data_IF_812099280467
#
_entry.id   IF_812099280467
#
_cell.length_a   1.000
_cell.length_b   1.000
_cell.length_c   1.000
_cell.angle_alpha   90.00
_cell.angle_beta   90.00
_cell.angle_gamma   90.00
#
_symmetry.space_group_name_H-M   'P 1'
#
loop_
_entity.id
_entity.type
_entity.pdbx_description
1 polymer ?
#
# COMPACT_ATOMS: atom_id res chain seq x y z
N UNK A 1 6.86 18.74 -12.34
CA UNK A 1 5.76 19.55 -11.47
C UNK A 1 5.85 18.60 -9.97
N UNK A 2 5.62 18.88 -8.82
CA UNK A 2 5.77 18.35 -8.05
C UNK A 2 4.15 17.91 -7.86
N UNK A 3 4.22 16.26 -7.47
CA UNK A 3 2.76 15.90 -7.39
C UNK A 3 2.37 16.16 -6.43
N UNK A 4 0.94 16.63 -5.66
CA UNK A 4 0.12 16.88 -4.68
C UNK A 4 -0.13 15.47 -4.35
N UNK A 5 0.38 14.55 -3.32
CA UNK A 5 -0.25 13.49 -2.64
C UNK A 5 -1.42 13.84 -2.25
N UNK A 6 -1.87 14.73 -1.71
CA UNK A 6 -3.11 14.88 -0.88
C UNK A 6 -3.94 14.80 -2.10
N UNK A 7 -4.30 15.24 -3.57
CA UNK A 7 -4.71 14.81 -4.20
C UNK A 7 -4.45 13.40 -5.17
N UNK A 8 -3.39 13.31 -4.63
CA UNK A 8 -3.11 11.27 -5.86
C UNK A 8 -3.60 10.56 -4.72
N UNK A 9 -3.53 10.86 -3.25
CA UNK A 9 -4.24 10.04 -2.16
C UNK A 9 -5.86 9.98 -3.07
N UNK A 10 -6.45 10.85 -2.76
CA UNK A 10 -8.16 11.25 -3.06
C UNK A 10 -8.42 10.24 -4.33
N UNK A 11 -7.49 10.70 -5.22
CA UNK A 11 -7.56 9.82 -6.53
C UNK A 11 -7.60 8.42 -6.61
N UNK A 12 -6.72 7.80 -5.63
CA UNK A 12 -6.43 5.78 -5.20
C UNK A 12 -7.24 5.59 -4.51
N UNK A 13 -8.28 6.61 -3.42
CA UNK A 13 -9.20 6.16 -2.51
C UNK A 13 -10.42 5.81 -3.70
N UNK A 14 -10.64 7.18 -4.55
CA UNK A 14 -12.06 6.81 -5.22
C UNK A 14 -11.45 5.62 -6.33
N UNK A 15 -10.06 5.44 -6.45
CA UNK A 15 -10.49 4.26 -7.43
C UNK A 15 -10.37 2.85 -6.34
N UNK A 16 -9.98 2.62 -5.17
CA UNK A 16 -10.19 1.40 -4.26
C UNK A 16 -12.19 1.45 -3.80
N UNK A 17 -12.54 2.76 -4.12
CA UNK A 17 -13.96 2.60 -3.46
C UNK A 17 -14.88 1.92 -4.64
N UNK A 18 -14.28 1.99 -6.20
CA UNK A 18 -15.06 1.11 -7.30
C UNK A 18 -15.22 -0.04 -7.13
N UNK A 19 -14.41 -0.67 -6.16
CA UNK A 19 -14.28 -2.50 -5.70
C UNK A 19 -15.26 -2.17 -4.44
N UNK A 20 -16.56 -3.18 -4.91
CA UNK A 20 -17.39 -3.90 -3.99
C UNK A 20 -16.99 -4.56 -2.84
N UNK A 21 -16.06 -4.53 -2.73
CA UNK A 21 -15.36 -5.60 -1.34
C UNK A 21 -14.94 -4.63 -0.22
N UNK A 22 -15.54 -3.40 -0.43
CA UNK A 22 -15.08 -2.43 0.86
C UNK A 22 -16.30 -1.36 1.09
N UNK A 23 -16.75 -1.00 2.36
CA UNK A 23 -17.44 0.36 2.66
C UNK A 23 -16.46 1.50 1.85
N UNK A 24 -16.95 2.57 1.71
CA UNK A 24 -16.48 3.82 1.12
C UNK A 24 -15.44 4.18 2.18
N UNK A 25 -14.32 4.78 2.07
CA UNK A 25 -14.03 5.25 2.31
C UNK A 25 -12.65 6.31 1.74
N UNK A 26 -13.58 7.69 2.34
CA UNK A 26 -13.21 8.68 1.43
C UNK A 26 -12.43 10.23 2.08
N UNK A 27 -11.41 9.63 3.58
CA UNK A 27 -10.81 10.48 3.88
C UNK A 27 -8.81 9.71 3.86
N UNK A 28 -8.48 10.55 3.49
CA UNK A 28 -6.70 10.32 3.68
C UNK A 28 -6.43 9.96 4.34
N UNK A 29 -5.44 8.64 5.38
CA UNK A 29 -4.49 8.70 6.10
C UNK A 29 -3.76 9.69 6.12
N UNK A 30 -2.97 10.05 6.92
CA UNK A 30 -1.53 10.38 7.36
C UNK A 30 -0.51 10.22 6.38
N UNK A 31 0.14 10.78 5.92
CA UNK A 31 1.25 10.26 4.72
C UNK A 31 2.29 10.91 4.41
N UNK A 32 3.33 10.48 5.59
CA UNK A 32 4.51 10.81 5.12
C UNK A 32 5.80 10.73 4.85
N UNK A 33 6.50 11.64 4.48
CA UNK A 33 7.83 11.42 2.80
C UNK A 33 9.10 11.19 3.90
N UNK A 34 9.92 10.13 4.30
CA UNK A 34 10.77 10.12 4.76
C UNK A 34 11.99 9.10 4.49
N UNK A 35 13.26 9.81 4.93
CA UNK A 35 14.39 8.58 4.54
C UNK A 35 14.09 7.41 4.79
N UNK A 36 14.81 6.43 3.43
CA UNK A 36 14.46 4.73 3.72
C UNK A 36 14.98 4.48 4.80
N UNK A 37 16.02 4.89 5.59
CA UNK A 37 16.65 4.45 7.09
C UNK A 37 15.86 4.48 7.70
N UNK A 38 14.60 5.88 7.92
CA UNK A 38 13.57 5.92 8.99
C UNK A 38 12.61 4.77 8.50
N UNK A 39 12.37 4.86 7.58
CA UNK A 39 11.10 3.58 6.92
C UNK A 39 11.83 2.28 7.31
N UNK A 40 12.99 1.85 7.03
CA UNK A 40 13.55 0.36 7.54
C UNK A 40 13.23 0.34 9.34
N UNK A 41 13.38 1.25 9.94
CA UNK A 41 13.69 1.53 11.04
C UNK A 41 11.67 1.09 11.57
N UNK A 42 10.66 1.38 10.93
CA UNK A 42 9.61 1.56 11.16
C UNK A 42 9.26 0.07 10.87
N UNK A 43 9.48 -0.53 9.58
CA UNK A 43 9.00 -1.37 8.89
C UNK A 43 9.81 -2.81 9.12
N UNK A 44 11.02 -2.72 9.31
CA UNK A 44 12.01 -3.94 9.38
C UNK A 44 12.80 -3.78 10.47
N UNK A 45 12.29 -3.35 11.85
CA UNK A 45 12.85 -3.15 12.99
C UNK A 45 14.54 -2.78 13.13
N UNK A 46 14.84 -1.71 12.37
CA UNK A 46 16.04 -1.09 12.11
C UNK A 46 17.05 -1.73 11.02
N UNK A 47 16.76 -3.13 10.48
CA UNK A 47 17.30 -3.75 9.71
C UNK A 47 17.23 -3.55 8.36
N UNK A 48 18.47 -3.58 7.51
CA UNK A 48 18.03 -3.83 5.53
C UNK A 48 17.45 -4.35 5.40
N UNK A 49 16.39 -3.46 4.39
CA UNK A 49 15.26 -4.20 4.09
C UNK A 49 14.50 -3.73 2.14
N UNK A 50 14.24 -4.10 1.95
CA UNK A 50 13.84 -3.28 0.42
C UNK A 50 12.73 -2.71 0.28
N UNK A 51 12.54 -1.92 1.46
CA UNK A 51 11.04 -1.49 1.81
C UNK A 51 10.91 0.31 1.10
N UNK A 52 10.25 0.50 0.67
CA UNK A 52 9.72 1.57 -0.21
C UNK A 52 8.57 2.25 0.60
N UNK A 53 8.02 1.69 1.03
CA UNK A 53 6.28 2.04 1.67
C UNK A 53 6.01 1.31 2.87
N UNK A 54 5.35 1.93 3.53
CA UNK A 54 4.54 1.00 5.22
C UNK A 54 3.67 1.43 6.14
N UNK A 55 2.30 0.63 5.70
CA UNK A 55 1.31 1.30 6.22
C UNK A 55 1.11 0.67 7.74
N UNK A 56 1.48 1.85 8.66
CA UNK A 56 1.37 1.73 9.88
C UNK A 56 -0.14 1.62 10.57
N UNK A 57 -0.19 0.55 11.12
CA UNK A 57 -1.72 -0.15 11.52
C UNK A 57 -2.03 0.92 13.04
N UNK A 58 -0.99 0.76 13.82
CA UNK A 58 -1.26 1.45 15.12
C UNK A 58 -1.31 3.50 15.06
N UNK A 59 -0.39 3.43 14.17
CA UNK A 59 -0.65 5.34 13.57
C UNK A 59 -1.68 5.40 12.70
N UNK A 60 -2.16 4.35 11.61
CA UNK A 60 -2.97 4.61 10.90
C UNK A 60 -2.39 5.98 10.47
N UNK A 61 -1.17 5.28 9.48
CA UNK A 61 -0.35 6.59 8.35
C UNK A 61 0.49 5.53 7.85
N UNK A 62 0.22 6.23 6.75
CA UNK A 62 0.90 5.52 5.49
C UNK A 62 2.79 6.39 5.65
N UNK A 63 3.55 5.84 5.24
CA UNK A 63 4.87 6.02 5.15
C UNK A 63 5.45 5.60 3.64
N UNK A 64 6.36 7.04 3.17
CA UNK A 64 7.26 6.68 1.44
C UNK A 64 8.48 7.12 2.12
N UNK A 65 9.03 6.33 1.80
CA UNK A 65 10.78 6.78 1.04
C UNK A 65 10.50 7.89 -0.22
N UNK A 66 11.32 8.72 0.32
CA UNK A 66 11.95 9.88 -0.20
C UNK A 66 12.23 9.40 -1.73
N UNK A 67 12.73 8.40 -1.99
CA UNK A 67 13.46 7.97 -3.37
C UNK A 67 12.30 7.10 -4.12
N UNK A 68 11.40 7.33 -3.65
CA UNK A 68 9.97 6.92 -4.90
C UNK A 68 9.60 8.04 -5.35
N UNK A 69 9.78 8.16 -6.70
CA UNK A 69 9.43 9.14 -7.88
C UNK A 69 8.05 9.00 -8.41
N UNK A 70 7.23 9.82 -7.72
CA UNK A 70 5.79 9.79 -7.72
C UNK A 70 5.35 10.41 -9.01
N UNK A 71 6.07 11.00 -10.04
CA UNK A 71 5.98 11.64 -11.25
C UNK A 71 5.84 9.55 -12.53
N UNK A 72 6.43 8.78 -11.86
CA UNK A 72 5.94 7.68 -12.16
C UNK A 72 4.97 6.43 -11.91
N UNK A 73 4.16 6.13 -12.65
CA UNK A 73 2.85 5.40 -12.53
C UNK A 73 3.38 3.94 -11.87
N UNK A 74 4.51 3.36 -11.66
CA UNK A 74 5.10 2.34 -10.99
C UNK A 74 5.08 3.03 -9.14
N UNK A 75 5.75 4.14 -9.14
CA UNK A 75 5.86 3.99 -7.81
C UNK A 75 4.91 4.52 -7.23
N UNK A 76 3.65 5.61 -7.91
CA UNK A 76 2.58 6.22 -7.78
C UNK A 76 1.74 4.67 -7.05
N UNK A 77 2.09 3.19 -8.12
CA UNK A 77 1.29 2.02 -7.35
C UNK A 77 1.41 1.61 -5.97
N UNK A 78 2.57 1.97 -5.61
CA UNK A 78 3.42 1.59 -4.10
C UNK A 78 2.62 2.40 -2.76
N UNK A 79 2.51 3.71 -3.54
CA UNK A 79 1.51 4.25 -2.37
C UNK A 79 -0.15 3.68 -2.77
N UNK A 80 -0.95 3.18 -3.79
CA UNK A 80 -1.91 2.92 -3.78
C UNK A 80 -1.83 1.26 -2.85
N UNK A 81 -0.69 0.37 -2.83
CA UNK A 81 -1.03 -0.39 -2.10
C UNK A 81 -0.60 -0.40 -0.59
N UNK A 82 -0.72 0.94 -0.28
CA UNK A 82 -0.66 1.20 1.05
C UNK A 82 -1.58 1.47 1.52
N UNK A 83 -1.97 2.36 0.62
CA UNK A 83 -3.57 2.56 0.46
C UNK A 83 -4.88 1.66 0.89
N UNK A 84 -4.45 0.47 0.02
CA UNK A 84 -5.52 -0.43 0.04
C UNK A 84 -5.49 -0.90 1.66
N UNK A 85 -4.16 -1.58 1.95
CA UNK A 85 -3.81 -1.53 3.40
C UNK A 85 -4.79 -1.00 4.10
N UNK A 86 -4.33 0.30 4.30
CA UNK A 86 -5.33 1.44 5.09
C UNK A 86 -7.10 1.20 4.80
N UNK A 87 -7.50 1.05 3.85
CA UNK A 87 -9.00 0.53 3.35
C UNK A 87 -9.24 -0.62 4.13
N UNK A 88 -8.35 -1.75 4.22
CA UNK A 88 -8.56 -3.04 4.45
C UNK A 88 -8.76 -2.72 6.32
N UNK A 89 -8.13 -2.07 6.71
CA UNK A 89 -8.05 -1.98 8.47
C UNK A 89 -8.76 -0.84 8.46
N UNK A 90 -9.72 -0.05 7.87
CA UNK A 90 -10.71 0.86 8.59
C UNK A 90 -12.00 -0.06 8.04
N UNK A 91 -12.18 -1.01 7.39
CA UNK A 91 -13.35 -1.79 7.11
C UNK A 91 -13.39 -3.08 7.80
N UNK A 92 -12.44 -3.29 9.38
CA UNK A 92 -12.39 -4.41 9.79
C UNK A 92 -12.35 -5.00 9.01
N UNK A 93 -11.93 -5.41 8.09
CA UNK A 93 -11.96 -7.24 7.01
C UNK A 93 -10.35 -7.92 7.52
N UNK A 94 -10.86 -9.32 7.55
CA UNK A 94 -9.52 -10.27 7.86
C UNK A 94 -8.96 -10.15 8.99
N UNK A 95 -9.87 -9.26 10.22
CA UNK A 95 -9.64 -9.58 11.55
C UNK A 95 -9.46 -10.66 12.39
N UNK A 96 -10.47 -11.97 11.51
CA UNK A 96 -10.17 -13.12 11.77
C UNK A 96 -8.30 -14.12 12.00
N UNK A 97 -7.81 -13.58 13.31
CA UNK A 97 -6.53 -14.12 13.21
C UNK A 97 -5.15 -13.71 12.40
N UNK A 98 -5.22 -12.15 12.48
CA UNK A 98 -3.77 -11.48 11.81
C UNK A 98 -2.76 -11.79 11.92
N UNK A 99 -2.58 -13.25 13.07
CA UNK A 99 -1.55 -14.11 13.43
C UNK A 99 -1.59 -15.15 12.77
N UNK A 100 -2.49 -15.67 11.67
CA UNK A 100 -2.32 -16.41 11.00
C UNK A 100 -2.11 -16.12 9.85
N UNK A 101 -0.71 -17.10 9.56
CA UNK A 101 -0.08 -16.20 7.84
C UNK A 101 -1.03 -16.22 7.07
N UNK A 102 -1.85 -17.52 6.70
CA UNK A 102 -2.46 -17.18 5.55
C UNK A 102 -3.84 -15.81 5.55
N UNK A 103 -4.37 -15.47 6.82
CA UNK A 103 -4.69 -14.03 6.56
C UNK A 103 -3.94 -12.67 6.23
N UNK A 104 -2.65 -12.91 6.45
CA UNK A 104 -1.73 -12.10 6.18
C UNK A 104 -1.49 -11.95 4.54
N UNK A 105 -1.09 -13.12 4.28
CA UNK A 105 -1.36 -13.43 3.09
C UNK A 105 -2.31 -12.96 2.00
N UNK A 106 -3.34 -13.07 2.36
CA UNK A 106 -4.65 -12.61 1.59
C UNK A 106 -4.53 -11.19 1.44
N UNK A 107 -4.73 -10.49 2.38
CA UNK A 107 -4.39 -9.11 2.51
C UNK A 107 -3.50 -8.37 1.45
N UNK A 108 -1.99 -8.95 1.47
CA UNK A 108 -1.54 -8.56 0.62
C UNK A 108 -1.39 -8.78 -1.07
N UNK A 109 -2.27 -10.21 -1.35
CA UNK A 109 -2.74 -10.49 -2.40
C UNK A 109 -3.62 -9.81 -2.65
N UNK A 110 -4.68 -9.29 -1.87
CA UNK A 110 -5.78 -8.48 -2.67
C UNK A 110 -4.99 -6.94 -2.80
N UNK A 111 -4.01 -6.51 -2.07
CA UNK A 111 -3.42 -5.18 -1.96
C UNK A 111 -2.82 -5.35 -3.86
N UNK A 112 -1.42 -6.47 -3.99
CA UNK A 112 -1.22 -6.54 -5.11
C UNK A 112 -1.64 -6.79 -6.64
N UNK A 113 -3.13 -7.11 -6.31
CA UNK A 113 -4.31 -7.33 -7.28
C UNK A 113 -5.06 -5.90 -7.76
N UNK A 114 -5.04 -5.16 -6.55
CA UNK A 114 -5.34 -3.72 -6.51
C UNK A 114 -4.51 -3.05 -7.61
N UNK A 115 -2.90 -2.97 -6.87
CA UNK A 115 -2.34 -2.35 -7.49
C UNK A 115 -1.92 -2.38 -9.16
N UNK A 116 -1.82 -3.96 -9.33
CA UNK A 116 -1.43 -4.79 -10.93
C UNK A 116 -2.86 -3.99 -11.84
N UNK A 117 -3.74 -3.97 -11.39
CA UNK A 117 -5.01 -3.35 -11.89
C UNK A 117 -4.94 -1.96 -12.15
N UNK A 118 -4.63 -0.82 -11.23
CA UNK A 118 -4.14 0.48 -11.56
C UNK A 118 -3.12 0.47 -12.58
N UNK A 119 -1.99 -0.66 -12.68
CA UNK A 119 -0.64 -0.66 -13.44
C UNK A 119 -0.85 -1.01 -15.17
N UNK A 120 -2.02 -1.68 -14.70
CA UNK A 120 -2.74 -1.94 -16.04
C UNK A 120 -3.82 -0.61 -17.10
N UNK A 121 -4.39 0.15 -16.09
CA UNK A 121 -4.89 1.56 -16.72
C UNK A 121 -4.46 2.18 -17.47
N UNK A 122 -2.49 2.23 -16.70
CA UNK A 122 -1.38 2.87 -17.33
C UNK A 122 -1.07 2.20 -18.02
N UNK A 123 -1.13 0.87 -18.80
CA UNK A 123 -0.32 0.32 -19.51
C UNK A 123 0.64 -0.34 -19.28
N UNK A 124 0.88 -0.22 -17.81
CA UNK A 124 2.00 -1.31 -17.81
C UNK A 124 1.61 -2.48 -16.92
N UNK A 125 1.97 -3.42 -17.86
CA UNK A 125 2.24 -5.20 -17.24
C UNK A 125 3.67 -5.47 -16.37
N UNK A 126 3.16 -5.48 -14.99
CA UNK A 126 4.30 -6.13 -14.19
C UNK A 126 3.39 -6.56 -13.10
N UNK A 127 3.52 -8.05 -13.40
CA UNK A 127 3.06 -8.98 -11.86
C UNK A 127 3.34 -8.84 -10.67
N UNK A 128 3.33 -7.65 -9.96
CA UNK A 128 3.88 -7.50 -8.42
C UNK A 128 3.32 -8.45 -7.77
N UNK A 129 2.28 -8.68 -7.70
CA UNK A 129 2.00 -10.16 -6.93
C UNK A 129 2.64 -11.44 -6.57
N UNK A 130 3.49 -11.76 -7.56
CA UNK A 130 5.02 -12.47 -7.89
C UNK A 130 5.94 -12.75 -6.16
N UNK A 131 5.78 -11.03 -5.65
CA UNK A 131 6.03 -10.95 -4.62
C UNK A 131 5.84 -12.33 -3.22
N UNK A 132 4.64 -12.26 -3.15
CA UNK A 132 4.19 -13.20 -2.73
C UNK A 132 4.80 -14.83 -2.89
N UNK A 133 5.38 -15.21 -3.44
CA UNK A 133 6.05 -16.45 -3.77
C UNK A 133 7.34 -15.96 -2.78
N UNK A 134 7.73 -15.18 -1.87
CA UNK A 134 8.08 -15.17 -0.82
C UNK A 134 7.85 -15.23 0.39
N UNK A 135 6.56 -15.18 0.52
CA UNK A 135 5.83 -15.47 1.76
C UNK A 135 5.85 -17.14 1.81
N UNK A 136 6.48 -17.83 3.08
CA UNK A 136 6.21 -18.92 3.69
C UNK A 136 5.05 -19.35 4.64
N UNK A 137 4.17 -19.26 4.38
CA UNK A 137 2.71 -20.27 4.94
C UNK A 137 3.00 -22.24 4.61
#
# INVERSE_FOLDING_TARGET
MTVDINALCMTFLLFINQDAMYEEVNVCPDIQVMPVKELQLLACNGAECPVQAYYDRQAKAVYLSRELDLDYSYDRSILLHELVHYVQDINDKWEEDINECRSAIRREWNAFIMQEKYLLEKNIRIPVSRQLSFYRC
#
